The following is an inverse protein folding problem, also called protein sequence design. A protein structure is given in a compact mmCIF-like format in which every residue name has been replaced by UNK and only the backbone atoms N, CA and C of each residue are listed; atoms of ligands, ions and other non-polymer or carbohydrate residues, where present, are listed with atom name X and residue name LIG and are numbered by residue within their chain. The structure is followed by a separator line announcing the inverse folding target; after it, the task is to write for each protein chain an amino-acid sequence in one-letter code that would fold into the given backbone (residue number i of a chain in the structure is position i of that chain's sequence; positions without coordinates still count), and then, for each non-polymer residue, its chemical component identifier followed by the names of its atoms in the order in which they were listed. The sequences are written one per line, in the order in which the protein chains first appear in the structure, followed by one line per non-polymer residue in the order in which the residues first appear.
data_IF_731333996234
#
_entry.id   IF_731333996234
#
_cell.length_a   1.000
_cell.length_b   1.000
_cell.length_c   1.000
_cell.angle_alpha   90.00
_cell.angle_beta   90.00
_cell.angle_gamma   90.00
#
_symmetry.space_group_name_H-M   'P 1'
#
loop_
_entity.id
_entity.type
_entity.pdbx_description
1 polymer ?
#
# COMPACT_ATOMS: atom_id res chain seq x y z
N UNK A 1 14.50 33.47 30.07
CA UNK A 1 13.83 31.87 30.30
C UNK A 1 13.22 32.02 28.83
N UNK A 2 13.81 30.49 27.99
CA UNK A 2 13.55 30.05 26.54
C UNK A 2 12.11 30.01 26.50
N UNK A 3 11.48 30.90 25.34
CA UNK A 3 9.93 30.52 25.13
C UNK A 3 10.07 28.94 25.13
N UNK A 4 8.31 28.62 24.77
CA UNK A 4 8.52 26.93 24.94
C UNK A 4 8.04 27.24 23.50
N UNK A 5 8.59 25.48 22.69
CA UNK A 5 8.23 25.22 21.41
C UNK A 5 7.22 24.97 21.09
N UNK A 6 6.19 25.10 21.79
CA UNK A 6 5.09 24.97 21.28
C UNK A 6 4.00 26.83 21.51
N UNK A 7 4.50 27.33 21.43
CA UNK A 7 4.45 28.85 21.33
C UNK A 7 5.33 29.47 19.86
N UNK A 8 4.16 30.13 19.31
CA UNK A 8 4.98 31.62 18.22
C UNK A 8 5.33 32.38 18.97
N UNK A 9 6.77 32.47 17.75
CA UNK A 9 7.73 33.62 18.80
C UNK A 9 7.12 35.28 18.37
N UNK A 10 6.71 34.91 17.48
CA UNK A 10 6.21 36.23 17.06
C UNK A 10 4.77 36.91 17.32
N UNK A 11 4.19 35.83 17.86
CA UNK A 11 2.56 36.17 18.44
C UNK A 11 2.50 35.89 19.69
N UNK A 12 3.05 34.87 20.78
CA UNK A 12 3.15 34.38 21.83
C UNK A 12 1.78 33.58 21.49
N UNK A 13 0.90 33.14 20.53
CA UNK A 13 0.08 32.35 20.41
C UNK A 13 0.65 30.68 20.46
N UNK A 14 -0.29 29.64 21.23
CA UNK A 14 -0.04 28.53 20.95
C UNK A 14 -0.24 28.04 19.63
N UNK A 15 0.71 27.35 19.23
CA UNK A 15 0.93 26.52 17.88
C UNK A 15 -0.27 25.92 17.86
N UNK A 16 -1.49 25.75 16.63
CA UNK A 16 -2.91 25.25 16.19
C UNK A 16 -2.66 23.31 17.15
N UNK A 17 -1.58 23.09 16.56
CA UNK A 17 -1.35 21.33 16.82
C UNK A 17 -0.68 21.35 18.31
N UNK A 18 -0.40 22.15 18.90
CA UNK A 18 0.04 22.41 20.58
C UNK A 18 0.98 21.24 20.65
N UNK A 19 0.53 20.68 21.83
CA UNK A 19 1.20 19.09 22.37
C UNK A 19 0.73 17.78 21.66
N UNK A 20 -0.11 18.28 20.35
CA UNK A 20 -0.19 17.08 19.60
C UNK A 20 0.85 16.81 18.39
N UNK A 21 1.67 18.22 18.18
CA UNK A 21 2.53 18.20 17.26
C UNK A 21 3.68 17.09 17.67
N UNK A 22 4.04 16.44 19.43
CA UNK A 22 4.97 15.85 19.86
C UNK A 22 3.98 14.46 19.98
N UNK A 23 3.38 14.30 19.87
CA UNK A 23 2.26 13.11 19.96
C UNK A 23 2.68 12.00 18.86
N UNK A 24 3.55 11.04 19.08
CA UNK A 24 3.16 9.93 18.56
C UNK A 24 1.56 8.82 18.79
N UNK A 25 1.12 8.57 17.96
CA UNK A 25 -0.20 7.81 17.92
C UNK A 25 0.26 6.25 18.22
N UNK A 26 -0.35 5.63 19.14
CA UNK A 26 -0.28 4.61 19.70
C UNK A 26 -0.03 3.49 18.56
N UNK A 27 -0.39 3.39 17.58
CA UNK A 27 -0.43 2.35 16.37
C UNK A 27 0.82 2.56 15.59
N UNK A 28 1.36 3.76 16.04
CA UNK A 28 2.86 3.74 15.10
C UNK A 28 3.74 3.40 15.88
N UNK A 29 3.58 2.43 17.18
CA UNK A 29 4.56 2.05 17.94
C UNK A 29 5.34 0.24 17.98
N UNK A 30 4.12 0.02 16.80
CA UNK A 30 4.78 -1.65 16.42
C UNK A 30 3.69 -1.66 15.30
N UNK A 31 4.28 -2.79 14.28
CA UNK A 31 3.50 -3.87 13.57
C UNK A 31 2.24 -4.65 14.47
N UNK A 32 2.32 -5.00 15.41
CA UNK A 32 1.38 -5.45 16.02
C UNK A 32 0.09 -4.59 16.65
N UNK A 33 0.68 -3.50 16.89
CA UNK A 33 -0.22 -1.97 17.74
C UNK A 33 -0.93 -1.91 16.36
N UNK A 34 -0.17 -1.60 14.77
CA UNK A 34 -1.65 -1.21 13.62
C UNK A 34 -1.94 -2.16 13.86
N UNK A 35 -1.59 -3.08 13.27
CA UNK A 35 -2.38 -4.51 12.99
C UNK A 35 -3.94 -4.27 13.98
N UNK A 36 -3.70 -4.87 14.96
CA UNK A 36 -4.25 -5.33 16.34
C UNK A 36 -5.25 -3.90 16.45
N UNK A 37 -4.89 -2.63 16.63
CA UNK A 37 -5.44 -1.41 17.12
C UNK A 37 -6.76 -0.71 15.85
N UNK A 38 -5.98 -0.69 14.41
CA UNK A 38 -6.30 -0.16 13.72
C UNK A 38 -6.66 -0.91 12.79
N UNK A 39 -5.81 -1.78 11.54
CA UNK A 39 -5.88 -2.63 10.30
C UNK A 39 -6.55 -3.48 10.61
N UNK A 40 -6.83 -4.83 11.55
CA UNK A 40 -7.67 -5.90 11.87
C UNK A 40 -8.74 -5.62 11.10
N UNK A 41 -9.51 -5.16 11.75
CA UNK A 41 -11.24 -4.34 11.63
C UNK A 41 -11.11 -4.16 10.42
N UNK A 42 -10.68 -2.85 9.68
CA UNK A 42 -10.78 -3.00 8.23
C UNK A 42 -10.61 -4.10 7.17
N UNK A 43 -9.45 -4.89 7.58
CA UNK A 43 -9.00 -6.22 6.63
C UNK A 43 -10.16 -6.73 6.84
N UNK A 44 -10.49 -7.25 8.17
CA UNK A 44 -11.91 -8.64 8.30
C UNK A 44 -13.34 -7.85 7.11
N UNK A 45 -13.00 -6.76 6.89
CA UNK A 45 -14.41 -5.96 6.33
C UNK A 45 -14.25 -5.68 5.05
N UNK A 46 -13.60 -6.12 4.58
CA UNK A 46 -12.42 -5.00 3.01
C UNK A 46 -12.87 -3.54 3.43
N UNK A 47 -12.57 -2.68 3.93
CA UNK A 47 -12.71 -1.69 4.32
C UNK A 47 -11.39 -0.98 3.76
N UNK A 48 -11.64 0.84 3.20
CA UNK A 48 -10.09 1.08 3.38
C UNK A 48 -8.82 0.86 4.13
N UNK A 49 -7.36 0.30 3.98
CA UNK A 49 -7.10 0.63 2.72
C UNK A 49 -7.48 -1.02 2.21
N UNK A 50 -7.79 -1.69 2.70
CA UNK A 50 -8.62 -3.17 2.20
C UNK A 50 -9.28 -3.91 1.27
N UNK A 51 -9.82 -2.59 0.29
CA UNK A 51 -11.07 -2.48 -0.45
C UNK A 51 -10.30 -3.95 -1.08
N UNK A 52 -11.10 -5.03 -2.09
CA UNK A 52 -11.22 -6.11 -2.53
C UNK A 52 -10.36 -7.37 -2.04
N UNK A 53 -9.36 -6.87 -0.93
CA UNK A 53 -8.75 -7.76 -0.07
C UNK A 53 -9.65 -8.95 0.66
N UNK A 54 -9.17 -9.79 1.35
CA UNK A 54 -9.47 -10.75 2.36
C UNK A 54 -8.74 -10.84 3.29
N UNK A 55 -8.98 -11.54 4.31
CA UNK A 55 -8.66 -11.06 5.79
C UNK A 55 -7.31 -12.08 5.34
N UNK A 56 -7.98 -13.62 4.99
CA UNK A 56 -6.84 -14.76 5.00
C UNK A 56 -5.69 -14.42 4.39
N UNK A 57 -5.93 -13.47 3.00
CA UNK A 57 -4.65 -13.30 2.32
C UNK A 57 -3.69 -12.08 3.40
N UNK A 58 -4.12 -11.11 4.47
CA UNK A 58 -3.52 -10.79 4.93
C UNK A 58 -3.05 -11.26 6.49
N UNK A 59 -3.79 -11.74 7.22
CA UNK A 59 -3.16 -12.08 8.60
C UNK A 59 -2.47 -13.11 8.72
N UNK A 60 -1.71 -14.31 8.20
CA UNK A 60 -0.38 -14.73 8.35
C UNK A 60 0.62 -14.09 7.89
N UNK A 61 0.67 -12.89 7.02
CA UNK A 61 1.15 -11.94 7.20
C UNK A 61 1.81 -11.02 8.68
N UNK A 62 1.13 -10.61 9.10
CA UNK A 62 1.14 -9.85 10.13
C UNK A 62 1.28 -10.52 11.09
N UNK A 63 0.88 -11.57 11.01
CA UNK A 63 1.23 -13.20 12.14
C UNK A 63 2.79 -13.00 11.96
N UNK A 64 3.29 -13.05 11.05
CA UNK A 64 4.88 -13.36 10.31
C UNK A 64 5.71 -12.07 10.51
N UNK A 65 4.96 -11.32 10.29
CA UNK A 65 5.68 -9.60 10.73
C UNK A 65 6.43 -9.10 12.30
N UNK A 66 4.96 -9.67 13.17
CA UNK A 66 4.82 -9.43 14.20
C UNK A 66 5.93 -10.50 15.25
N UNK A 67 6.23 -11.92 14.31
CA UNK A 67 6.63 -13.02 15.23
C UNK A 67 8.28 -12.63 15.02
N UNK A 68 8.23 -12.34 13.22
CA UNK A 68 9.59 -11.49 13.25
C UNK A 68 10.30 -10.40 14.13
N UNK A 69 9.32 -9.65 14.81
CA UNK A 69 9.70 -7.88 14.81
C UNK A 69 9.84 -6.81 14.00
N UNK A 70 9.41 -7.12 12.76
CA UNK A 70 9.59 -6.35 11.73
C UNK A 70 8.65 -5.48 11.87
N UNK A 71 8.98 -4.22 12.69
CA UNK A 71 7.86 -3.06 13.15
C UNK A 71 7.96 -1.65 12.19
N UNK A 72 8.83 -1.73 11.03
CA UNK A 72 9.20 -0.28 10.39
C UNK A 72 8.42 -0.55 9.01
N UNK A 73 7.24 -0.52 9.13
CA UNK A 73 6.79 -0.31 7.24
C UNK A 73 7.44 0.37 6.48
N UNK A 74 8.74 0.99 6.39
CA UNK A 74 9.19 1.79 5.82
C UNK A 74 10.72 0.22 4.97
N UNK A 75 10.88 -0.78 5.69
CA UNK A 75 12.29 -1.50 5.59
C UNK A 75 11.92 -1.94 4.27
N UNK A 76 12.72 -2.69 3.97
CA UNK A 76 12.45 -3.97 2.71
C UNK A 76 11.76 -5.06 3.00
N UNK A 77 12.10 -5.55 4.18
CA UNK A 77 11.93 -6.81 5.08
C UNK A 77 10.28 -6.91 4.90
N UNK A 78 9.30 -5.76 5.51
CA UNK A 78 8.16 -5.26 5.63
C UNK A 78 7.95 -6.03 3.99
N UNK A 79 7.62 -5.36 2.78
CA UNK A 79 7.54 -5.61 1.43
C UNK A 79 7.71 -6.93 1.18
N UNK A 80 8.98 -7.96 1.41
CA UNK A 80 8.96 -8.34 1.11
C UNK A 80 8.30 -10.09 2.18
N UNK A 81 7.53 -9.04 2.84
CA UNK A 81 6.70 -10.74 3.62
C UNK A 81 5.20 -10.81 3.08
N UNK A 82 5.20 -9.60 1.68
CA UNK A 82 3.88 -9.91 1.08
C UNK A 82 4.21 -9.97 -0.14
N UNK A 83 5.10 -10.15 -0.58
CA UNK A 83 5.29 -10.42 -2.22
C UNK A 83 4.82 -11.99 -2.00
N UNK A 84 4.86 -12.88 -1.06
CA UNK A 84 4.58 -14.75 -1.71
C UNK A 84 3.09 -15.00 -1.92
N UNK A 85 2.19 -13.84 -0.68
CA UNK A 85 0.86 -14.21 -1.25
C UNK A 85 0.52 -13.36 -2.10
N UNK A 86 0.54 -11.86 -2.35
CA UNK A 86 0.74 -11.33 -4.08
C UNK A 86 0.67 -11.95 -5.12
N UNK A 87 2.08 -12.71 -5.52
CA UNK A 87 2.54 -13.68 -6.19
C UNK A 87 1.50 -14.89 -6.41
N UNK A 88 1.39 -15.61 -5.40
CA UNK A 88 0.48 -16.57 -5.18
C UNK A 88 -0.87 -16.64 -5.92
N UNK A 89 -1.60 -15.04 -5.63
CA UNK A 89 -2.86 -14.60 -5.98
C UNK A 89 -2.75 -14.59 -7.53
N UNK A 90 -1.58 -14.04 -7.68
CA UNK A 90 -1.76 -13.51 -9.15
C UNK A 90 -1.55 -14.83 -10.26
N UNK A 91 -0.97 -15.68 -9.68
CA UNK A 91 -0.68 -16.92 -10.49
C UNK A 91 -2.28 -18.03 -10.13
N UNK A 92 -2.77 -17.77 -9.24
CA UNK A 92 -4.45 -18.45 -9.59
C UNK A 92 -4.77 -17.83 -10.25
N UNK A 93 -4.97 -15.92 -10.53
CA UNK A 93 -5.59 -15.47 -11.47
C UNK A 93 -5.51 -15.83 -12.61
N UNK A 94 -3.52 -15.95 -13.51
CA UNK A 94 -3.64 -16.61 -14.61
C UNK A 94 -4.02 -18.31 -14.79
N UNK A 95 -4.24 -18.77 -13.73
CA UNK A 95 -4.80 -20.14 -13.97
C UNK A 95 -6.21 -20.16 -14.63
N UNK A 96 -7.03 -19.35 -13.52
CA UNK A 96 -8.36 -19.15 -13.94
C UNK A 96 -8.64 -18.29 -14.85
N UNK A 97 -7.92 -17.57 -15.94
CA UNK A 97 -8.18 -16.73 -16.78
C UNK A 97 -8.04 -17.97 -17.74
N UNK A 98 -7.03 -18.91 -17.89
CA UNK A 98 -6.48 -19.54 -18.55
C UNK A 98 -7.96 -20.67 -18.93
N UNK A 99 -8.37 -21.17 -17.94
CA UNK A 99 -9.63 -21.40 -17.57
C UNK A 99 -10.95 -21.24 -18.53
N UNK A 100 -10.79 -20.13 -18.51
CA UNK A 100 -11.74 -19.28 -19.13
C UNK A 100 -12.83 -18.85 -18.01
N UNK A 101 -12.31 -18.69 -16.89
CA UNK A 101 -13.65 -18.11 -15.50
C UNK A 101 -13.57 -17.04 -15.11
N UNK A 102 -13.99 -16.01 -16.54
CA UNK A 102 -13.50 -14.16 -16.47
C UNK A 102 -13.34 -14.05 -14.79
N UNK A 103 -15.09 -14.34 -14.45
CA UNK A 103 -14.91 -13.02 -12.97
C UNK A 103 -14.57 -13.73 -11.91
N UNK A 104 -14.25 -15.07 -11.83
CA UNK A 104 -13.27 -15.60 -10.81
C UNK A 104 -12.12 -15.20 -11.00
N UNK A 105 -11.46 -14.91 -12.10
CA UNK A 105 -9.88 -14.64 -12.29
C UNK A 105 -9.93 -13.12 -12.01
N UNK A 106 -10.51 -12.20 -12.18
CA UNK A 106 -10.95 -10.73 -11.88
C UNK A 106 -10.67 -10.53 -10.40
N UNK A 107 -11.59 -11.47 -9.75
CA UNK A 107 -11.42 -11.10 -8.19
C UNK A 107 -10.50 -11.42 -7.90
N UNK A 108 -9.85 -12.22 -8.23
CA UNK A 108 -8.60 -12.76 -7.97
C UNK A 108 -7.06 -11.89 -8.36
N UNK A 109 -7.20 -11.59 -9.05
CA UNK A 109 -6.32 -9.96 -9.27
C UNK A 109 -6.56 -9.41 -8.94
N UNK A 110 -7.76 -8.78 -8.41
CA UNK A 110 -8.00 -7.43 -7.41
C UNK A 110 -7.31 -7.92 -5.99
N UNK A 111 -7.96 -9.14 -5.54
CA UNK A 111 -6.71 -9.06 -3.96
C UNK A 111 -5.70 -9.06 -4.24
N UNK A 112 -4.97 -9.83 -5.07
CA UNK A 112 -3.62 -9.66 -5.38
C UNK A 112 -2.95 -8.02 -5.32
N UNK A 113 -4.37 -7.84 -5.95
CA UNK A 113 -3.34 -5.96 -6.27
C UNK A 113 -3.71 -5.18 -4.60
N UNK A 114 -4.91 -5.49 -4.09
CA UNK A 114 -4.60 -5.33 -2.69
C UNK A 114 -3.58 -5.65 -1.91
N UNK A 115 -2.73 -6.91 -1.71
CA UNK A 115 -1.89 -7.28 -1.31
C UNK A 115 -0.32 -6.46 -1.26
N UNK A 116 0.05 -6.12 -3.26
CA UNK A 116 0.87 -5.59 -3.51
C UNK A 116 0.48 -3.99 -2.95
N UNK A 117 -0.89 -3.28 -2.85
CA UNK A 117 -1.07 -2.33 -2.07
C UNK A 117 -0.38 -2.15 -1.11
N UNK A 118 -0.64 -3.13 -0.46
CA UNK A 118 -0.58 -2.97 1.57
C UNK A 118 0.91 -2.90 1.38
N UNK A 119 1.73 -4.10 0.93
CA UNK A 119 3.15 -4.17 0.93
C UNK A 119 4.31 -2.66 0.72
N UNK A 120 3.42 -1.99 -0.30
CA UNK A 120 4.27 -0.78 -0.51
C UNK A 120 3.79 0.35 0.44
N UNK A 121 2.79 0.17 1.25
CA UNK A 121 2.17 1.36 2.37
C UNK A 121 3.60 1.55 3.24
N UNK A 122 3.98 2.96 3.71
CA UNK A 122 2.75 4.27 3.30
C UNK A 122 3.85 5.13 1.69
N UNK A 123 4.87 4.43 1.89
CA UNK A 123 5.59 4.85 0.59
C UNK A 123 6.38 4.36 -0.18
N UNK A 124 6.61 4.81 -1.53
CA UNK A 124 7.88 3.56 -2.43
C UNK A 124 9.29 4.58 -2.19
N UNK A 125 9.85 3.91 -1.53
CA UNK A 125 10.98 4.54 -0.55
C UNK A 125 12.38 3.39 -1.37
N UNK A 126 12.37 2.08 -2.19
CA UNK A 126 12.96 1.54 -2.02
C UNK A 126 12.82 0.34 -3.43
N UNK A 127 13.73 -0.65 -4.13
CA UNK A 127 13.56 -0.98 -5.28
C UNK A 127 12.54 -1.97 -5.26
N UNK A 128 12.35 -2.52 -3.99
CA UNK A 128 11.14 -3.74 -3.71
C UNK A 128 9.96 -3.24 -4.17
N UNK A 129 9.82 -1.71 -3.53
CA UNK A 129 8.57 -1.51 -2.95
C UNK A 129 8.17 -0.84 -4.91
N UNK A 130 9.02 -0.26 -5.26
CA UNK A 130 9.11 0.07 -6.71
C UNK A 130 8.85 -1.07 -7.34
N UNK A 131 9.06 -2.23 -7.16
CA UNK A 131 8.96 -3.63 -8.19
C UNK A 131 7.51 -4.11 -7.90
N UNK A 132 7.41 -3.98 -6.06
CA UNK A 132 5.49 -4.34 -5.77
C UNK A 132 5.12 -3.27 -6.31
N UNK A 133 5.01 -2.22 -6.60
CA UNK A 133 4.19 -1.31 -7.53
C UNK A 133 3.71 -1.78 -8.87
N UNK A 134 5.30 -2.00 -9.46
CA UNK A 134 5.22 -2.25 -10.96
C UNK A 134 4.08 -3.77 -11.08
N UNK A 135 4.40 -4.48 -10.26
CA UNK A 135 3.58 -5.89 -10.37
C UNK A 135 2.45 -5.39 -10.13
N UNK A 136 2.36 -4.83 -9.38
CA UNK A 136 0.86 -4.43 -8.86
C UNK A 136 -0.24 -3.39 -10.02
N UNK A 137 1.04 -3.03 -10.95
CA UNK A 137 0.02 -2.51 -11.85
C UNK A 137 -0.38 -3.49 -13.26
N UNK A 138 0.87 -4.49 -13.59
CA UNK A 138 0.60 -5.77 -13.90
C UNK A 138 -0.10 -6.31 -13.92
N UNK A 139 -0.47 -6.36 -12.73
CA UNK A 139 -1.72 -7.29 -12.15
C UNK A 139 -2.81 -6.99 -12.93
N UNK A 140 -3.15 -5.73 -12.44
CA UNK A 140 -4.55 -4.68 -12.70
C UNK A 140 -4.37 -4.74 -14.22
N UNK A 141 -3.81 -4.74 -15.03
CA UNK A 141 -3.89 -4.79 -16.45
C UNK A 141 -4.45 -5.94 -17.08
N UNK A 142 -4.15 -7.11 -16.12
CA UNK A 142 -5.06 -8.72 -16.35
C UNK A 142 -6.47 -9.14 -16.02
N UNK A 143 -6.47 -7.91 -14.72
CA UNK A 143 -7.74 -7.99 -14.08
C UNK A 143 -8.60 -6.79 -15.37
N UNK A 144 -7.96 -5.71 -15.88
CA UNK A 144 -8.68 -5.46 -16.61
C UNK A 144 -9.09 -5.42 -18.26
N UNK A 145 -8.09 -6.32 -18.22
CA UNK A 145 -8.10 -6.90 -19.46
C UNK A 145 -9.55 -7.98 -19.61
N UNK A 146 -10.16 -8.03 -18.12
CA UNK A 146 -11.18 -8.80 -18.48
C UNK A 146 -12.83 -8.36 -17.87
N UNK A 147 -12.54 -6.75 -17.98
CA UNK A 147 -13.40 -5.92 -17.87
C UNK A 147 -14.95 -5.85 -18.74
N UNK A 148 -15.96 -5.63 -18.75
CA UNK A 148 -16.94 -5.35 -19.59
C UNK A 148 -16.45 -4.56 -20.71
N UNK A 149 -15.88 -3.32 -19.98
CA UNK A 149 -15.13 -2.16 -20.58
C UNK A 149 -13.50 -2.58 -20.49
N UNK A 150 -12.94 -3.07 -21.19
CA UNK A 150 -11.52 -2.75 -21.23
C UNK A 150 -10.59 -1.22 -20.45
N UNK A 151 -10.01 -1.71 -19.81
CA UNK A 151 -8.82 -0.27 -19.53
C UNK A 151 -7.51 -0.85 -20.29
N UNK A 152 -7.04 0.54 -21.12
CA UNK A 152 -6.19 0.55 -21.67
C UNK A 152 -4.76 1.64 -20.47
N UNK A 153 -3.59 1.24 -20.76
CA UNK A 153 -2.43 1.45 -19.75
C UNK A 153 -1.96 2.73 -20.98
N UNK A 154 -2.18 3.95 -20.76
CA UNK A 154 -1.50 5.31 -21.72
C UNK A 154 -0.62 6.16 -21.16
N UNK A 155 0.48 5.87 -21.94
CA UNK A 155 1.26 7.27 -21.21
C UNK A 155 1.58 8.63 -22.06
N UNK A 156 1.36 9.27 -21.50
CA UNK A 156 1.04 11.01 -22.09
C UNK A 156 2.51 11.15 -22.24
N UNK A 157 2.91 12.16 -23.25
CA UNK A 157 4.32 13.01 -22.75
C UNK A 157 3.88 14.00 -22.15
N UNK A 158 5.09 14.33 -21.12
CA UNK A 158 4.84 15.76 -20.43
C UNK A 158 5.88 16.70 -21.04
N UNK A 159 5.13 17.13 -21.96
CA UNK A 159 5.42 18.64 -22.76
C UNK A 159 5.81 19.88 -21.47
N UNK A 160 5.38 19.70 -20.50
CA UNK A 160 5.89 21.06 -20.04
C UNK A 160 6.95 20.45 -18.70
N UNK A 161 7.46 19.77 -18.60
CA UNK A 161 8.50 19.21 -18.16
C UNK A 161 9.84 19.78 -17.70
N UNK A 162 10.13 20.43 -16.69
CA UNK A 162 11.91 21.04 -16.54
C UNK A 162 12.92 19.99 -17.15
N UNK A 163 13.66 20.41 -18.19
CA UNK A 163 14.44 19.98 -18.30
C UNK A 163 15.53 18.61 -17.93
N UNK A 164 15.97 18.53 -16.93
CA UNK A 164 16.26 17.71 -15.40
C UNK A 164 15.91 17.35 -13.81
N UNK A 165 14.42 17.42 -13.80
CA UNK A 165 14.02 17.20 -12.36
C UNK A 165 12.54 16.75 -12.86
N UNK A 166 11.75 17.18 -14.19
CA UNK A 166 10.34 16.33 -14.02
C UNK A 166 10.78 14.89 -14.91
N UNK A 167 9.57 14.30 -15.15
CA UNK A 167 9.42 12.72 -15.79
C UNK A 167 8.73 13.47 -17.78
N UNK A 168 10.00 12.88 -17.98
CA UNK A 168 9.16 12.95 -19.71
C UNK A 168 7.84 12.57 -19.85
N UNK A 169 7.21 11.35 -19.17
CA UNK A 169 5.86 10.90 -19.51
C UNK A 169 4.72 11.16 -18.21
N UNK A 170 3.48 11.44 -18.30
CA UNK A 170 2.50 11.35 -16.93
C UNK A 170 1.95 10.34 -17.07
N UNK A 171 2.40 9.38 -16.34
CA UNK A 171 2.24 7.77 -15.72
C UNK A 171 0.47 7.48 -15.81
#
# INVERSE_FOLDING_TARGET
MSTPANVDPRTGSRWILGDKFEQVYPHLGSIDNLWNKKWKFPCERSLYPFHDGKYEDFAPIFETLIQKGIHDGYSVEYTKEFLPTAERLSKEGDELAKAGKKQEAIDIYLRACTVYRIARFPYINSDVKEAAYKAQKDVYMKAAALFETPIEDISIPHTAAAPNDEGKQIP
#
